data_IF_878665516861
#
_entry.id   IF_878665516861
#
_cell.length_a   1.000
_cell.length_b   1.000
_cell.length_c   1.000
_cell.angle_alpha   90.00
_cell.angle_beta   90.00
_cell.angle_gamma   90.00
#
_symmetry.space_group_name_H-M   'P 1'
#
loop_
_entity.id
_entity.type
_entity.pdbx_description
1 polymer ?
#
# COMPACT_ATOMS: atom_id res chain seq x y z
N UNK A 1 21.88 23.02 -5.00
CA UNK A 1 20.33 22.71 -4.94
C UNK A 1 19.45 23.51 -3.92
N UNK A 2 19.09 24.71 -4.69
CA UNK A 2 18.84 25.91 -3.67
C UNK A 2 16.80 25.61 -3.06
N UNK A 3 16.53 24.96 -2.02
CA UNK A 3 15.91 24.80 -0.86
C UNK A 3 14.84 25.76 -1.41
N UNK A 4 13.81 25.68 -2.11
CA UNK A 4 12.58 26.65 -2.32
C UNK A 4 12.03 26.82 -0.88
N UNK A 5 12.11 27.66 -0.40
CA UNK A 5 11.34 27.18 1.13
C UNK A 5 9.63 27.16 0.79
N UNK A 6 9.46 26.54 0.90
CA UNK A 6 7.56 25.92 0.93
C UNK A 6 7.14 26.91 2.09
N UNK A 7 6.06 28.13 1.22
CA UNK A 7 5.51 28.75 2.41
C UNK A 7 4.53 28.50 3.05
N UNK A 8 4.84 28.56 4.59
CA UNK A 8 4.27 28.07 5.34
C UNK A 8 2.64 28.13 5.25
N UNK A 9 1.98 27.12 5.57
CA UNK A 9 0.62 26.50 5.53
C UNK A 9 -0.33 27.30 5.32
N UNK A 10 -0.34 28.05 6.40
CA UNK A 10 -1.70 29.34 6.51
C UNK A 10 -1.38 30.35 5.36
N UNK A 11 -0.30 31.00 5.21
CA UNK A 11 -0.21 31.72 4.80
C UNK A 11 -0.44 31.69 2.62
N UNK A 12 -0.59 30.08 2.51
CA UNK A 12 -1.34 29.83 1.23
C UNK A 12 -3.11 29.38 1.43
N UNK A 13 -3.61 29.46 2.52
CA UNK A 13 -4.98 29.54 2.95
C UNK A 13 -5.05 30.41 2.98
N UNK A 14 -4.88 31.22 3.35
CA UNK A 14 -4.96 33.14 3.37
C UNK A 14 -5.02 33.62 2.24
N UNK A 15 -4.16 33.28 1.14
CA UNK A 15 -3.80 33.71 -0.31
C UNK A 15 -5.30 33.35 -0.77
N UNK A 16 -5.48 31.96 -1.01
CA UNK A 16 -7.08 31.13 -1.81
C UNK A 16 -7.75 31.85 -1.18
N UNK A 17 -8.00 32.03 0.10
CA UNK A 17 -9.09 32.58 0.67
C UNK A 17 -9.35 33.79 0.13
N UNK A 18 -8.94 34.85 0.11
CA UNK A 18 -8.38 36.52 -0.81
C UNK A 18 -8.65 36.08 -2.05
N UNK A 19 -8.24 35.07 -2.65
CA UNK A 19 -8.77 34.71 -4.17
C UNK A 19 -10.10 34.76 -4.73
N UNK A 20 -10.82 33.77 -3.54
CA UNK A 20 -11.74 33.32 -3.12
C UNK A 20 -12.84 34.56 -3.34
N UNK A 21 -12.68 34.87 -1.88
CA UNK A 21 -13.48 36.56 -1.91
C UNK A 21 -13.48 37.33 -3.15
N UNK A 22 -12.27 37.40 -3.44
CA UNK A 22 -12.19 38.26 -4.89
C UNK A 22 -13.25 37.88 -6.25
N UNK A 23 -12.89 36.60 -5.93
CA UNK A 23 -13.82 35.84 -7.41
C UNK A 23 -15.48 36.23 -6.98
N UNK A 24 -15.75 35.73 -5.40
CA UNK A 24 -17.66 35.91 -4.91
C UNK A 24 -17.97 37.28 -5.40
N UNK A 25 -16.99 38.48 -4.65
CA UNK A 25 -17.26 39.64 -5.47
C UNK A 25 -17.44 40.19 -7.09
N UNK A 26 -16.59 39.05 -7.97
CA UNK A 26 -16.98 39.84 -9.23
C UNK A 26 -17.86 39.29 -9.68
N UNK A 27 -18.20 37.36 -9.70
CA UNK A 27 -19.61 36.89 -9.61
C UNK A 27 -20.48 37.72 -8.96
N UNK A 28 -20.93 38.57 -7.96
CA UNK A 28 -21.79 39.41 -7.52
C UNK A 28 -22.06 40.40 -8.55
N UNK A 29 -20.88 40.91 -8.68
CA UNK A 29 -21.02 42.18 -9.48
C UNK A 29 -21.44 41.89 -11.64
N UNK A 30 -21.22 40.81 -11.93
CA UNK A 30 -21.66 40.17 -13.15
C UNK A 30 -23.40 39.93 -12.79
N UNK A 31 -23.55 39.33 -11.97
CA UNK A 31 -25.20 39.17 -11.89
C UNK A 31 -25.81 40.54 -11.77
N UNK A 32 -25.61 41.45 -10.93
CA UNK A 32 -26.06 42.69 -10.89
C UNK A 32 -25.88 43.31 -12.18
N UNK A 33 -25.16 43.24 -13.14
CA UNK A 33 -25.12 43.93 -14.73
C UNK A 33 -26.11 42.96 -15.50
N UNK A 34 -26.26 42.04 -14.82
CA UNK A 34 -26.99 41.11 -16.17
C UNK A 34 -28.53 41.12 -15.52
N UNK A 35 -28.61 41.44 -14.46
CA UNK A 35 -30.27 41.71 -13.53
C UNK A 35 -30.33 43.19 -14.26
N UNK A 36 -29.63 44.21 -14.15
CA UNK A 36 -30.06 45.62 -14.95
C UNK A 36 -30.50 45.07 -16.08
N UNK A 37 -29.28 44.87 -16.94
CA UNK A 37 -30.00 44.56 -18.21
C UNK A 37 -31.08 44.22 -18.65
N UNK A 38 -31.32 42.68 -17.75
CA UNK A 38 -32.84 41.78 -17.69
C UNK A 38 -33.39 42.90 -17.85
N UNK A 39 -33.39 43.78 -16.45
CA UNK A 39 -34.69 44.51 -16.40
C UNK A 39 -35.27 45.53 -17.03
N UNK A 40 -34.09 46.29 -18.17
CA UNK A 40 -34.16 47.04 -18.84
C UNK A 40 -35.08 46.77 -19.93
N UNK A 41 -34.66 45.58 -20.75
CA UNK A 41 -34.97 44.77 -21.77
C UNK A 41 -36.57 44.70 -21.45
N UNK A 42 -36.91 44.09 -20.32
CA UNK A 42 -38.61 43.67 -19.91
C UNK A 42 -39.09 44.91 -19.94
N UNK A 43 -38.27 45.82 -19.61
CA UNK A 43 -38.98 47.66 -19.12
C UNK A 43 -39.54 48.24 -20.68
N UNK A 44 -38.76 48.07 -21.48
CA UNK A 44 -38.59 48.15 -22.90
C UNK A 44 -39.60 47.38 -24.08
N UNK A 45 -39.97 46.39 -23.69
CA UNK A 45 -40.82 45.65 -24.26
C UNK A 45 -41.98 45.84 -23.78
N UNK A 46 -41.67 45.66 -22.08
CA UNK A 46 -43.32 46.56 -21.99
C UNK A 46 -44.13 47.56 -22.00
N UNK A 47 -43.39 48.82 -22.82
CA UNK A 47 -43.67 49.86 -23.09
C UNK A 47 -43.73 50.13 -24.79
N UNK A 48 -43.57 48.74 -25.43
CA UNK A 48 -43.71 48.88 -26.64
C UNK A 48 -42.39 49.37 -27.67
N UNK A 49 -41.25 49.83 -26.50
CA UNK A 49 -40.24 50.10 -27.64
C UNK A 49 -38.93 49.26 -27.65
N UNK A 50 -38.02 49.39 -29.07
CA UNK A 50 -37.22 48.95 -29.30
C UNK A 50 -35.80 48.71 -28.20
N UNK A 51 -35.93 47.83 -28.26
CA UNK A 51 -34.52 47.26 -27.05
C UNK A 51 -33.17 47.80 -27.84
N UNK A 52 -32.99 47.65 -29.19
CA UNK A 52 -32.48 48.31 -30.13
C UNK A 52 -31.47 49.66 -30.13
N UNK A 53 -32.35 50.51 -29.69
CA UNK A 53 -31.92 51.89 -29.68
C UNK A 53 -31.84 52.80 -27.66
N UNK A 54 -31.81 51.37 -27.44
CA UNK A 54 -31.01 51.84 -25.72
C UNK A 54 -30.16 51.80 -25.87
N UNK A 55 -29.41 52.45 -26.02
CA UNK A 55 -27.57 53.18 -25.48
C UNK A 55 -26.85 52.28 -24.51
N UNK A 56 -27.69 52.04 -23.50
CA UNK A 56 -27.17 51.48 -21.83
C UNK A 56 -27.65 49.98 -22.24
N UNK A 57 -28.20 49.82 -22.70
CA UNK A 57 -28.18 48.14 -23.14
C UNK A 57 -27.41 47.66 -24.15
N UNK A 58 -26.83 48.29 -24.79
CA UNK A 58 -25.62 48.18 -25.91
C UNK A 58 -24.66 48.10 -24.74
N UNK A 59 -24.41 49.47 -24.03
CA UNK A 59 -23.15 49.51 -23.17
C UNK A 59 -23.24 48.24 -22.56
N UNK A 60 -24.38 47.64 -22.06
CA UNK A 60 -24.09 46.68 -20.66
C UNK A 60 -24.06 45.40 -21.44
N UNK A 61 -24.33 44.90 -22.57
CA UNK A 61 -23.88 44.12 -23.47
C UNK A 61 -22.74 44.22 -24.12
N UNK A 62 -21.93 45.27 -24.46
CA UNK A 62 -20.52 45.11 -24.38
C UNK A 62 -19.80 44.71 -23.20
N UNK A 63 -19.98 45.30 -22.16
CA UNK A 63 -19.17 45.10 -20.63
C UNK A 63 -19.15 43.64 -20.49
N UNK A 64 -20.76 42.92 -20.16
CA UNK A 64 -21.50 41.71 -20.16
C UNK A 64 -20.37 40.83 -21.32
N UNK A 65 -20.14 40.89 -22.21
CA UNK A 65 -19.60 40.30 -23.15
C UNK A 65 -17.71 40.08 -23.02
N UNK A 66 -17.77 41.14 -22.37
CA UNK A 66 -15.53 41.15 -21.87
C UNK A 66 -16.10 40.56 -20.72
N UNK A 67 -17.08 40.65 -19.71
CA UNK A 67 -16.67 39.68 -18.51
C UNK A 67 -17.08 38.14 -18.92
N UNK A 68 -18.14 37.67 -20.09
CA UNK A 68 -18.14 36.61 -20.32
C UNK A 68 -16.42 35.49 -20.78
N UNK A 69 -15.90 36.39 -21.46
CA UNK A 69 -14.36 36.17 -22.24
C UNK A 69 -13.54 35.84 -20.90
N UNK A 70 -13.54 36.69 -19.82
CA UNK A 70 -12.84 36.56 -18.28
C UNK A 70 -13.67 35.60 -17.83
N UNK A 71 -14.69 35.15 -17.78
CA UNK A 71 -15.28 33.94 -17.16
C UNK A 71 -14.50 32.39 -17.74
N UNK A 72 -14.67 32.41 -19.36
CA UNK A 72 -14.00 31.28 -19.92
C UNK A 72 -12.67 31.18 -18.97
N UNK A 73 -11.99 32.04 -19.13
CA UNK A 73 -10.46 32.02 -18.93
C UNK A 73 -10.18 31.73 -17.92
N UNK A 74 -10.94 32.44 -16.76
CA UNK A 74 -10.92 31.72 -15.13
C UNK A 74 -11.32 30.21 -15.07
N UNK A 75 -12.09 29.94 -15.78
CA UNK A 75 -12.84 28.60 -15.66
C UNK A 75 -11.82 27.38 -16.25
N UNK A 76 -10.87 27.83 -17.55
CA UNK A 76 -10.07 27.55 -17.58
C UNK A 76 -8.22 27.00 -16.87
N UNK A 77 -8.41 28.32 -16.64
CA UNK A 77 -7.46 28.17 -15.32
C UNK A 77 -7.67 27.36 -14.29
N UNK A 78 -8.60 27.01 -13.83
CA UNK A 78 -9.34 26.77 -12.72
C UNK A 78 -8.90 25.27 -12.46
N UNK A 79 -9.75 24.33 -14.21
CA UNK A 79 -9.85 23.49 -14.21
C UNK A 79 -7.88 23.00 -14.57
N UNK A 80 -7.30 23.73 -14.83
CA UNK A 80 -5.81 23.37 -15.49
C UNK A 80 -5.35 23.41 -13.68
N UNK A 81 -5.80 24.14 -12.60
CA UNK A 81 -5.07 23.95 -11.46
C UNK A 81 -5.83 22.67 -10.80
N UNK A 82 -7.23 22.47 -10.62
CA UNK A 82 -7.86 21.08 -10.52
C UNK A 82 -7.22 19.85 -11.22
N UNK A 83 -6.66 19.64 -12.44
CA UNK A 83 -6.12 18.88 -12.67
C UNK A 83 -4.69 18.73 -12.36
N UNK A 84 -4.07 19.27 -12.40
CA UNK A 84 -2.64 19.41 -11.42
C UNK A 84 -2.43 19.23 -9.81
N UNK A 85 -3.62 19.67 -9.33
CA UNK A 85 -4.09 19.30 -7.54
C UNK A 85 -3.93 17.47 -8.39
N UNK A 86 -5.55 17.28 -8.47
CA UNK A 86 -5.47 15.84 -9.01
C UNK A 86 -4.48 14.68 -9.74
N UNK A 87 -3.72 15.09 -10.41
CA UNK A 87 -2.59 14.28 -10.65
C UNK A 87 -1.18 14.21 -9.54
N UNK A 88 -1.35 15.33 -8.26
CA UNK A 88 -0.68 15.14 -7.47
C UNK A 88 -1.43 14.17 -6.35
N UNK A 89 -2.23 13.90 -6.04
CA UNK A 89 -3.14 13.24 -5.54
C UNK A 89 -3.30 12.17 -6.01
N UNK A 90 -2.98 11.75 -7.27
CA UNK A 90 -3.03 10.41 -7.51
C UNK A 90 -1.26 9.86 -7.56
N UNK A 91 -0.21 10.68 -7.65
CA UNK A 91 1.19 9.91 -7.30
C UNK A 91 1.38 10.11 -6.26
N UNK A 92 0.68 10.70 -4.92
CA UNK A 92 0.48 10.14 -2.68
C UNK A 92 -0.42 9.09 -3.46
N UNK A 93 -1.23 8.74 -3.83
CA UNK A 93 -2.02 7.37 -3.99
C UNK A 93 -1.02 5.70 -4.57
N UNK A 94 -0.33 6.26 -5.63
CA UNK A 94 0.60 5.29 -5.87
C UNK A 94 2.02 5.21 -4.93
N UNK A 95 2.52 6.28 -4.28
CA UNK A 95 3.45 6.29 -3.58
C UNK A 95 2.65 5.19 -1.64
N UNK A 96 1.56 5.15 -1.75
CA UNK A 96 0.55 4.74 -0.54
C UNK A 96 0.55 3.35 -1.13
N UNK A 97 0.00 3.02 -2.31
CA UNK A 97 0.62 1.93 -2.63
C UNK A 97 1.48 1.02 -2.70
N UNK A 98 2.55 1.67 -3.23
CA UNK A 98 3.94 0.78 -3.42
C UNK A 98 4.23 0.61 -1.88
N UNK A 99 4.13 1.11 -0.73
CA UNK A 99 4.20 1.32 0.52
C UNK A 99 3.51 -0.03 1.42
N UNK A 100 2.71 -0.44 1.00
CA UNK A 100 2.16 -1.29 1.03
C UNK A 100 2.11 -2.47 0.75
N UNK A 101 2.44 -2.56 -0.47
CA UNK A 101 3.14 -3.34 -0.92
C UNK A 101 4.59 -4.17 -0.75
N UNK A 102 5.34 -3.34 -0.39
CA UNK A 102 6.69 -3.65 0.31
C UNK A 102 6.53 -3.77 2.03
N UNK A 103 5.39 -3.82 2.57
CA UNK A 103 5.01 -4.02 3.84
C UNK A 103 4.33 -5.36 3.69
N UNK A 104 3.65 -5.66 2.93
CA UNK A 104 3.29 -6.98 2.51
C UNK A 104 4.98 -8.07 2.21
N UNK A 105 5.95 -7.61 1.04
CA UNK A 105 6.69 -8.13 0.90
C UNK A 105 7.36 -8.52 2.48
N UNK A 106 8.12 -7.92 2.72
CA UNK A 106 8.20 -7.97 4.32
C UNK A 106 8.09 -8.71 4.69
N UNK A 107 6.44 -8.70 4.94
CA UNK A 107 5.64 -9.99 5.85
C UNK A 107 6.23 -11.14 5.35
N UNK A 108 5.88 -11.60 3.99
CA UNK A 108 5.94 -12.73 3.71
C UNK A 108 7.70 -13.12 3.84
N UNK A 109 8.04 -12.14 3.48
CA UNK A 109 9.77 -12.98 3.43
C UNK A 109 10.05 -13.60 5.20
N UNK A 110 9.24 -12.53 5.93
CA UNK A 110 10.02 -13.22 7.48
C UNK A 110 9.12 -14.50 7.36
N UNK A 111 7.52 -14.38 7.28
CA UNK A 111 7.03 -15.76 7.10
C UNK A 111 7.75 -16.85 6.34
N UNK A 112 8.12 -16.78 5.54
CA UNK A 112 9.32 -17.82 4.45
C UNK A 112 10.72 -18.18 5.29
N UNK A 113 11.52 -17.32 6.04
CA UNK A 113 12.20 -17.36 6.85
C UNK A 113 11.60 -18.47 8.07
N UNK A 114 10.91 -17.85 8.88
CA UNK A 114 10.76 -18.69 9.77
C UNK A 114 10.17 -19.90 9.39
N UNK A 115 9.03 -20.50 8.38
CA UNK A 115 9.21 -21.52 7.72
C UNK A 115 10.41 -22.38 7.25
N UNK A 116 11.61 -21.64 6.77
CA UNK A 116 12.48 -22.33 6.62
C UNK A 116 13.49 -22.61 8.33
N UNK A 117 13.23 -21.60 8.84
CA UNK A 117 14.18 -22.17 10.44
C UNK A 117 13.45 -23.52 10.79
N UNK A 118 12.27 -23.35 10.81
CA UNK A 118 11.23 -24.55 11.62
C UNK A 118 11.66 -26.06 10.59
N UNK A 119 11.40 -26.16 9.62
CA UNK A 119 11.79 -26.70 8.29
C UNK A 119 13.27 -27.86 8.93
N UNK A 120 14.45 -26.59 8.81
CA UNK A 120 15.65 -27.15 9.19
C UNK A 120 15.86 -27.83 10.57
N UNK A 121 15.19 -27.03 11.56
CA UNK A 121 15.23 -27.74 12.97
C UNK A 121 14.36 -28.98 12.78
N UNK A 122 13.20 -29.08 12.07
CA UNK A 122 12.77 -30.37 11.98
C UNK A 122 13.64 -31.77 11.52
N UNK A 123 14.12 -31.00 10.46
CA UNK A 123 14.99 -32.44 9.64
C UNK A 123 16.18 -32.79 10.51
N UNK A 124 16.76 -31.70 11.24
CA UNK A 124 18.22 -31.88 12.62
C UNK A 124 17.75 -32.99 13.78
N UNK A 125 16.04 -32.57 13.98
CA UNK A 125 15.38 -33.77 14.70
C UNK A 125 15.20 -35.14 14.33
N UNK A 126 15.08 -35.01 13.14
CA UNK A 126 14.64 -36.03 12.39
C UNK A 126 16.32 -37.04 12.33
N UNK A 127 16.91 -36.42 11.92
CA UNK A 127 18.43 -37.15 11.85
C UNK A 127 18.68 -37.36 12.73
N UNK A 128 18.59 -36.73 14.11
CA UNK A 128 19.05 -37.24 15.88
C UNK A 128 18.66 -38.47 16.01
N UNK A 129 17.49 -38.05 16.04
CA UNK A 129 15.78 -39.35 15.92
C UNK A 129 16.71 -40.73 15.56
N UNK A 130 16.71 -40.65 13.93
CA UNK A 130 17.47 -41.97 13.28
C UNK A 130 18.57 -42.33 13.67
N UNK A 131 19.58 -41.77 14.00
CA UNK A 131 21.28 -41.56 14.31
C UNK A 131 20.72 -42.56 15.91
N UNK A 132 19.93 -41.69 16.94
CA UNK A 132 19.92 -42.72 18.39
C UNK A 132 19.45 -43.84 17.77
N UNK A 133 18.62 -44.59 16.95
CA UNK A 133 17.77 -45.71 16.52
C UNK A 133 18.62 -46.69 16.57
N UNK A 134 19.65 -45.68 14.98
CA UNK A 134 20.46 -47.13 14.36
C UNK A 134 21.23 -47.46 15.93
N UNK A 135 21.64 -46.50 16.80
CA UNK A 135 22.86 -46.52 17.74
C UNK A 135 22.49 -47.84 19.10
N UNK A 136 20.88 -47.77 19.14
CA UNK A 136 20.09 -48.45 20.05
C UNK A 136 20.19 -49.69 19.55
N UNK A 137 19.78 -50.03 18.30
CA UNK A 137 19.75 -51.26 17.65
C UNK A 137 21.24 -51.95 17.41
N UNK A 138 21.81 -51.27 16.94
CA UNK A 138 23.77 -51.90 17.06
C UNK A 138 24.01 -52.06 18.80
N UNK A 139 23.47 -51.15 19.75
CA UNK A 139 24.05 -51.31 21.10
C UNK A 139 23.11 -53.47 21.33
N UNK A 140 21.77 -53.49 21.07
CA UNK A 140 21.04 -54.64 20.57
C UNK A 140 21.83 -55.79 20.74
N UNK A 141 22.10 -55.96 19.03
CA UNK A 141 23.00 -56.66 18.33
C UNK A 141 24.40 -57.22 19.14
N UNK A 142 25.53 -55.99 19.97
CA UNK A 142 26.14 -56.31 20.50
C UNK A 142 25.88 -57.21 21.49
N UNK A 143 25.11 -56.80 22.68
CA UNK A 143 24.80 -57.53 23.60
C UNK A 143 23.90 -58.70 23.78
N UNK A 144 23.52 -59.23 22.12
CA UNK A 144 22.90 -60.40 22.32
C UNK A 144 23.62 -61.29 21.59
N UNK A 145 25.19 -60.80 21.21
CA UNK A 145 26.38 -61.59 20.88
C UNK A 145 27.32 -61.76 21.55
N UNK A 146 27.11 -60.95 22.49
CA UNK A 146 27.74 -61.30 23.77
C UNK A 146 27.27 -62.42 24.47
N UNK A 147 26.34 -62.37 24.80
CA UNK A 147 25.20 -63.38 25.31
C UNK A 147 25.77 -64.37 24.84
N UNK A 148 25.26 -64.73 23.36
CA UNK A 148 25.34 -65.78 22.53
C UNK A 148 27.03 -66.69 22.77
N UNK A 149 28.13 -65.81 22.69
CA UNK A 149 29.06 -66.39 23.01
C UNK A 149 29.90 -66.83 24.18
N UNK A 150 29.02 -66.05 25.65
CA UNK A 150 29.41 -66.54 26.50
C UNK A 150 28.60 -67.71 27.01
N UNK A 151 27.18 -68.11 26.46
CA UNK A 151 26.28 -69.24 26.64
C UNK A 151 27.52 -70.36 25.22
N UNK A 152 27.62 -70.22 24.64
CA UNK A 152 28.88 -70.96 23.59
C UNK A 152 29.87 -71.30 24.96
N UNK A 153 30.93 -70.74 25.33
CA UNK A 153 32.09 -70.99 26.15
C UNK A 153 31.62 -71.89 27.32
N UNK A 154 30.20 -71.58 28.08
CA UNK A 154 29.64 -72.41 28.69
C UNK A 154 29.38 -73.81 28.54
N UNK A 155 28.65 -73.61 27.00
CA UNK A 155 28.57 -75.42 26.49
C UNK A 155 29.85 -75.85 26.58
N UNK A 156 30.67 -75.27 25.47
CA UNK A 156 32.03 -75.98 25.49
C UNK A 156 32.54 -75.97 27.06
N UNK A 157 32.31 -75.84 27.93
CA UNK A 157 33.17 -76.38 29.28
C UNK A 157 32.67 -77.24 29.48
N UNK A 158 30.61 -77.39 29.76
CA UNK A 158 30.01 -78.64 30.36
C UNK A 158 30.46 -80.29 29.33
N UNK A 159 30.75 -80.10 28.37
CA UNK A 159 31.18 -80.76 27.07
C UNK A 159 32.40 -81.39 26.93
N UNK A 160 33.13 -80.02 27.68
CA UNK A 160 34.56 -81.03 27.76
C UNK A 160 34.62 -81.68 29.45
N UNK A 161 34.09 -80.83 30.10
CA UNK A 161 33.59 -81.19 31.89
C UNK A 161 33.40 -83.02 31.58
N UNK A 162 31.92 -83.19 30.45
CA UNK A 162 31.43 -84.23 30.67
C UNK A 162 32.44 -85.67 29.65
N UNK A 163 33.01 -84.94 28.80
CA UNK A 163 34.09 -85.80 27.92
C UNK A 163 35.23 -86.32 28.82
N UNK A 164 35.53 -85.50 30.03
CA UNK A 164 36.93 -85.74 30.63
C UNK A 164 36.32 -86.90 32.22
N UNK A 165 34.90 -86.59 32.00
CA UNK A 165 33.86 -87.69 32.95
C UNK A 165 33.92 -89.23 32.26
N UNK A 166 33.86 -89.42 31.23
CA UNK A 166 33.34 -90.51 30.68
C UNK A 166 34.38 -91.21 30.07
N UNK A 167 35.99 -90.66 30.21
CA UNK A 167 37.48 -91.32 29.84
C UNK A 167 37.83 -91.53 31.44
N UNK A 168 37.52 -91.61 32.23
CA UNK A 168 37.62 -91.97 34.03
C UNK A 168 36.79 -93.29 34.59
N UNK A 169 36.15 -93.73 33.24
CA UNK A 169 35.60 -95.10 33.58
C UNK A 169 35.89 -96.40 32.86
#
# INVERSE_FOLDING_TARGET
MSLRKTPPVNAVNDDLKAQTEGTMKWCQQLKEQVTIMENRIRSNNARGRSVLNDTAIQGLFSTLTEFHSQVLGALTKLEEERTYYESLQDHLGHISEARLAIDELRSEHERRRQERLAEEQRMRQAQMKQTLEMMRMKKHAMLMEQRNMALQCFQNQEMQARRNQVCLC
#
